data_IF_383520953239
#
_entry.id   IF_383520953239
#
_cell.length_a   1.000
_cell.length_b   1.000
_cell.length_c   1.000
_cell.angle_alpha   90.00
_cell.angle_beta   90.00
_cell.angle_gamma   90.00
#
_symmetry.space_group_name_H-M   'P 1'
#
loop_
_entity.id
_entity.type
_entity.pdbx_description
1 polymer ?
#
# COMPACT_ATOMS: atom_id res chain seq x y z
N UNK A 1 25.86 29.63 8.16
CA UNK A 1 26.02 28.95 7.04
C UNK A 1 26.76 27.19 7.05
N UNK A 2 26.75 26.86 8.40
CA UNK A 2 26.23 26.07 9.00
C UNK A 2 24.92 25.58 9.63
N UNK A 3 24.23 25.89 10.36
CA UNK A 3 23.13 25.73 10.54
C UNK A 3 21.75 25.24 9.09
N UNK A 4 21.96 26.14 7.83
CA UNK A 4 21.82 25.78 6.24
C UNK A 4 22.57 23.93 5.69
N UNK A 5 23.81 24.35 5.96
CA UNK A 5 24.52 22.56 5.42
C UNK A 5 23.94 21.73 5.86
N UNK A 6 23.35 21.54 7.60
CA UNK A 6 22.91 20.81 8.47
C UNK A 6 21.02 20.29 7.78
N UNK A 7 20.94 21.23 7.60
CA UNK A 7 19.48 21.24 6.78
C UNK A 7 19.16 20.76 5.70
N UNK A 8 20.37 20.95 4.89
CA UNK A 8 20.25 20.38 3.34
C UNK A 8 20.68 19.11 3.39
N UNK A 9 21.67 18.42 4.20
CA UNK A 9 21.97 17.42 4.62
C UNK A 9 20.59 16.35 5.21
N UNK A 10 19.60 16.86 5.94
CA UNK A 10 18.84 15.87 6.55
C UNK A 10 17.89 15.99 5.57
N UNK A 11 17.46 16.99 4.79
CA UNK A 11 16.41 17.29 4.16
C UNK A 11 16.91 15.80 2.85
N UNK A 12 18.25 15.91 2.15
CA UNK A 12 18.57 15.04 1.24
C UNK A 12 18.34 13.14 2.03
N UNK A 13 19.06 13.26 3.26
CA UNK A 13 18.86 11.72 4.01
C UNK A 13 17.31 11.17 4.12
N UNK A 14 16.05 11.90 4.26
CA UNK A 14 14.84 11.92 3.98
C UNK A 14 14.27 11.76 2.96
N UNK A 15 14.78 12.41 2.02
CA UNK A 15 14.43 12.26 0.64
C UNK A 15 14.70 10.97 -0.22
N UNK A 16 15.91 10.48 0.27
CA UNK A 16 16.67 9.23 -0.16
C UNK A 16 15.64 7.91 0.56
N UNK A 17 15.56 7.99 1.64
CA UNK A 17 15.36 6.81 2.50
C UNK A 17 13.00 7.16 2.10
N UNK A 18 12.63 8.19 1.89
CA UNK A 18 11.41 8.30 1.39
C UNK A 18 10.83 7.39 -0.18
N UNK A 19 12.29 7.65 -0.87
CA UNK A 19 12.55 7.45 -2.33
C UNK A 19 12.49 5.91 -2.19
N UNK A 20 13.12 5.24 -1.50
CA UNK A 20 13.27 3.77 -1.24
C UNK A 20 11.87 3.10 -0.70
N UNK A 21 11.27 3.91 0.23
CA UNK A 21 10.22 3.37 0.74
C UNK A 21 8.71 3.02 -0.79
N UNK A 22 8.98 4.19 -1.75
CA UNK A 22 8.19 4.27 -2.54
C UNK A 22 8.23 3.32 -3.45
N UNK A 23 9.70 3.31 -3.84
CA UNK A 23 10.17 2.34 -4.36
C UNK A 23 9.90 0.76 -4.40
N UNK A 24 9.75 0.26 -3.40
CA UNK A 24 9.61 -0.63 -2.67
C UNK A 24 8.48 -1.59 -2.93
N UNK A 25 7.66 -0.39 -2.11
CA UNK A 25 5.88 -0.63 -2.11
C UNK A 25 5.29 -0.31 -3.45
N UNK A 26 6.41 0.17 -4.69
CA UNK A 26 5.57 0.14 -5.82
C UNK A 26 6.32 -1.43 -6.70
N UNK A 27 7.51 -1.51 -6.47
CA UNK A 27 7.57 -2.93 -6.87
C UNK A 27 7.23 -3.79 -6.51
N UNK A 28 6.84 -4.10 -5.17
CA UNK A 28 6.13 -5.22 -4.64
C UNK A 28 4.67 -5.56 -5.54
N UNK A 29 4.37 -4.16 -5.13
CA UNK A 29 2.33 -4.10 -5.50
C UNK A 29 2.83 -4.52 -7.40
N UNK A 30 3.56 -3.78 -8.28
CA UNK A 30 3.50 -3.99 -9.78
C UNK A 30 4.28 -5.65 -10.07
N UNK A 31 5.19 -6.04 -8.91
CA UNK A 31 5.32 -7.76 -9.45
C UNK A 31 4.12 -8.44 -8.52
N UNK A 32 3.85 -8.60 -7.50
CA UNK A 32 2.44 -9.69 -7.23
C UNK A 32 1.45 -8.99 -8.03
N UNK A 33 1.01 -7.70 -8.65
CA UNK A 33 0.03 -7.63 -9.51
C UNK A 33 0.31 -8.35 -11.12
N UNK A 34 1.41 -8.22 -11.57
CA UNK A 34 1.74 -9.18 -13.00
C UNK A 34 1.75 -10.64 -12.40
N UNK A 35 2.30 -11.21 -11.45
CA UNK A 35 1.93 -12.32 -11.03
C UNK A 35 0.62 -12.84 -11.00
N UNK A 36 -0.27 -11.97 -10.34
CA UNK A 36 -1.93 -12.00 -10.11
C UNK A 36 -2.55 -12.81 -11.71
N UNK A 37 -1.95 -11.08 -12.51
CA UNK A 37 -2.48 -11.17 -14.16
C UNK A 37 -2.58 -12.68 -14.66
N UNK A 38 -1.11 -13.05 -14.53
CA UNK A 38 -0.80 -14.46 -14.94
C UNK A 38 -1.82 -15.34 -14.15
N UNK A 39 -1.99 -15.68 -13.28
CA UNK A 39 -2.27 -16.61 -12.40
C UNK A 39 -3.82 -16.85 -12.19
N UNK A 40 -4.71 -15.66 -12.05
CA UNK A 40 -5.86 -15.68 -11.03
C UNK A 40 -7.34 -16.34 -11.82
N UNK A 41 -6.71 -16.64 -13.19
CA UNK A 41 -8.31 -17.62 -12.93
C UNK A 41 -7.57 -18.68 -13.72
N UNK A 42 -7.97 -20.34 -13.09
CA UNK A 42 -8.63 -20.38 -12.32
C UNK A 42 -8.34 -20.06 -10.52
N UNK A 43 -9.04 -20.17 -9.89
CA UNK A 43 -8.94 -19.97 -8.93
C UNK A 43 -8.19 -20.95 -7.83
N UNK A 44 -6.99 -21.62 -8.66
CA UNK A 44 -6.48 -22.59 -8.11
C UNK A 44 -5.53 -22.28 -6.27
N UNK A 45 -4.79 -23.31 -5.86
CA UNK A 45 -3.92 -22.83 -4.65
C UNK A 45 -3.01 -21.36 -4.73
N UNK A 46 -2.39 -21.53 -5.97
CA UNK A 46 -1.18 -20.73 -6.22
C UNK A 46 -1.81 -19.16 -6.19
N UNK A 47 -3.12 -18.95 -6.35
CA UNK A 47 -3.78 -17.93 -6.59
C UNK A 47 -4.29 -17.84 -5.12
N UNK A 48 -4.58 -18.32 -4.36
CA UNK A 48 -5.18 -18.09 -3.22
C UNK A 48 -3.83 -17.87 -2.30
N UNK A 49 -2.92 -18.44 -2.57
CA UNK A 49 -1.66 -17.74 -1.71
C UNK A 49 -0.84 -16.46 -2.22
N UNK A 50 -1.48 -15.72 -3.52
CA UNK A 50 -1.31 -14.60 -3.66
C UNK A 50 -2.15 -13.56 -2.76
N UNK A 51 -3.57 -14.01 -3.06
CA UNK A 51 -4.38 -13.12 -2.16
C UNK A 51 -4.31 -13.24 -0.70
N UNK A 52 -3.60 -14.33 -0.13
CA UNK A 52 -3.51 -13.85 1.37
C UNK A 52 -2.23 -13.63 1.48
N UNK A 53 -0.88 -13.31 0.56
CA UNK A 53 0.08 -12.75 0.53
C UNK A 53 0.09 -11.62 0.28
N UNK A 54 -0.97 -11.23 0.00
CA UNK A 54 -1.12 -9.56 -0.85
C UNK A 54 -1.47 -8.79 0.98
N UNK A 55 -2.66 -8.95 2.07
CA UNK A 55 -2.82 -8.63 3.18
C UNK A 55 -1.57 -8.79 4.24
N UNK A 56 -0.47 -9.81 4.09
CA UNK A 56 0.54 -10.18 4.76
C UNK A 56 1.63 -8.65 4.07
N UNK A 57 1.84 -8.88 3.13
CA UNK A 57 2.36 -7.54 2.91
C UNK A 57 2.33 -5.92 3.66
N UNK A 58 1.01 -6.23 3.77
CA UNK A 58 0.73 -4.75 5.03
C UNK A 58 0.53 -5.56 6.39
N UNK A 59 0.54 -6.47 7.13
CA UNK A 59 1.35 -6.74 8.18
C UNK A 59 2.36 -6.10 8.52
N UNK A 60 3.44 -6.73 7.63
CA UNK A 60 5.00 -6.27 7.60
C UNK A 60 5.15 -4.72 7.81
N UNK A 61 4.21 -4.37 6.69
CA UNK A 61 4.50 -2.87 6.96
C UNK A 61 4.14 -2.01 8.08
N UNK A 62 3.04 -2.36 8.39
CA UNK A 62 2.47 -1.79 9.49
C UNK A 62 3.34 -2.00 11.20
N UNK A 63 3.30 -3.22 10.94
CA UNK A 63 4.54 -3.70 12.31
C UNK A 63 5.76 -2.78 12.22
N UNK A 64 6.75 -2.53 11.05
CA UNK A 64 7.55 -1.55 10.63
C UNK A 64 7.62 -0.34 11.32
N UNK A 65 6.49 0.06 11.04
CA UNK A 65 5.91 1.83 11.15
C UNK A 65 5.30 1.41 12.84
N UNK A 66 5.05 0.31 13.16
CA UNK A 66 4.82 0.39 14.73
C UNK A 66 6.36 0.70 15.40
N UNK A 67 6.97 -0.44 15.08
CA UNK A 67 8.28 -0.35 15.54
C UNK A 67 9.39 0.51 15.27
N UNK A 68 9.15 1.58 14.31
CA UNK A 68 9.71 3.16 14.18
C UNK A 68 9.17 3.71 15.14
N UNK A 69 8.35 3.65 15.96
CA UNK A 69 7.30 4.48 16.92
C UNK A 69 6.82 5.67 16.65
N UNK A 70 6.25 5.58 15.24
CA UNK A 70 5.65 7.02 14.28
C UNK A 70 4.33 7.15 15.30
N UNK A 71 3.65 8.35 15.30
CA UNK A 71 2.55 8.36 15.99
C UNK A 71 1.66 8.11 15.36
N UNK A 72 0.22 7.47 16.13
CA UNK A 72 -0.96 6.81 15.62
C UNK A 72 -0.72 5.13 15.33
N UNK A 73 0.24 4.81 16.03
CA UNK A 73 0.63 3.23 16.75
C UNK A 73 -0.68 2.40 16.88
N UNK A 74 -2.07 3.20 17.80
CA UNK A 74 -3.08 2.20 17.72
C UNK A 74 -3.53 1.87 16.39
N UNK A 75 -3.95 3.23 15.26
CA UNK A 75 -4.09 2.76 14.29
C UNK A 75 -3.93 1.32 14.05
N UNK A 76 -1.86 1.91 13.61
CA UNK A 76 -1.11 0.86 13.04
C UNK A 76 -1.25 -0.55 13.43
N UNK A 77 -1.42 -0.96 14.59
CA UNK A 77 -1.24 -1.85 15.43
C UNK A 77 -3.16 -2.94 15.06
N UNK A 78 -4.17 -1.49 14.82
CA UNK A 78 -5.25 -2.13 14.47
C UNK A 78 -5.35 -2.86 12.91
N UNK A 79 -5.23 -2.13 12.14
CA UNK A 79 -4.34 -2.79 10.67
C UNK A 79 -3.43 -3.69 10.85
N UNK A 80 -2.49 -4.03 11.11
CA UNK A 80 -1.52 -5.12 11.52
C UNK A 80 -2.73 -6.53 11.70
N UNK A 81 -3.79 -6.07 12.92
CA UNK A 81 -4.43 -7.32 13.39
C UNK A 81 -5.42 -7.46 12.04
N UNK A 82 -6.24 -6.60 11.57
CA UNK A 82 -7.24 -6.34 10.14
C UNK A 82 -6.46 -7.11 9.22
N UNK A 83 -5.30 -6.79 8.56
CA UNK A 83 -4.85 -7.32 7.61
C UNK A 83 -4.59 -8.85 7.59
N UNK A 84 -3.79 -8.94 8.55
CA UNK A 84 -4.15 -10.25 9.41
C UNK A 84 -5.08 -11.78 9.67
N UNK A 85 -6.67 -11.00 9.83
CA UNK A 85 -8.40 -11.42 9.52
C UNK A 85 -8.58 -11.24 8.36
N UNK A 86 -7.81 -10.84 7.20
CA UNK A 86 -8.25 -10.58 6.25
C UNK A 86 -7.36 -11.77 5.68
N UNK A 87 -5.93 -12.16 5.77
CA UNK A 87 -5.24 -13.10 5.37
C UNK A 87 -5.57 -14.54 5.77
N UNK A 88 -6.54 -14.63 6.76
CA UNK A 88 -7.01 -15.87 7.38
C UNK A 88 -8.25 -16.15 6.19
N UNK A 89 -9.17 -14.32 6.65
CA UNK A 89 -10.29 -14.51 5.52
C UNK A 89 -10.19 -15.01 4.48
N UNK A 90 -9.15 -14.54 3.64
CA UNK A 90 -8.91 -15.01 2.35
C UNK A 90 -9.03 -16.51 2.28
N UNK A 91 -8.22 -17.00 2.41
CA UNK A 91 -8.43 -18.40 2.73
C UNK A 91 -9.40 -19.19 3.16
N UNK A 92 -10.28 -18.84 3.89
CA UNK A 92 -11.33 -19.77 4.24
C UNK A 92 -12.67 -19.12 3.36
N UNK A 93 -12.23 -18.36 2.69
CA UNK A 93 -13.56 -17.66 1.83
C UNK A 93 -13.34 -18.49 0.01
N UNK A 94 -12.14 -18.60 0.16
CA UNK A 94 -11.73 -19.67 -1.39
C UNK A 94 -11.97 -21.26 -1.01
N UNK A 95 -11.83 -21.35 -0.24
CA UNK A 95 -12.16 -22.75 0.34
C UNK A 95 -13.94 -23.22 0.36
N UNK A 96 -14.68 -22.21 0.59
CA UNK A 96 -16.01 -22.36 1.52
C UNK A 96 -16.53 -21.42 -0.18
N UNK A 97 -16.30 -20.95 -0.75
CA UNK A 97 -17.50 -20.15 -2.03
C UNK A 97 -17.02 -19.34 -3.13
N UNK A 98 -15.69 -19.90 -3.63
CA UNK A 98 -14.74 -19.09 -4.86
C UNK A 98 -14.53 -17.57 -5.00
N UNK A 99 -14.41 -17.15 -6.05
CA UNK A 99 -14.34 -16.11 -6.45
C UNK A 99 -14.98 -14.77 -5.84
N UNK A 100 -16.11 -14.88 -5.76
CA UNK A 100 -17.52 -13.94 -5.19
C UNK A 100 -17.12 -14.09 -3.65
N UNK A 101 -16.91 -14.54 -2.67
CA UNK A 101 -16.38 -14.12 -1.42
C UNK A 101 -14.83 -13.65 -1.03
N UNK A 102 -14.07 -14.17 -1.75
CA UNK A 102 -13.03 -13.73 -1.83
C UNK A 102 -12.58 -12.12 -2.31
N UNK A 103 -13.40 -12.01 -3.28
CA UNK A 103 -13.65 -10.51 -3.71
C UNK A 103 -14.40 -9.95 -2.84
N UNK A 104 -15.30 -9.92 -2.24
CA UNK A 104 -16.32 -9.58 -0.84
C UNK A 104 -15.05 -9.31 0.70
N UNK A 105 -14.44 -10.60 0.64
CA UNK A 105 -13.22 -10.33 1.80
C UNK A 105 -12.24 -9.36 1.77
N UNK A 106 -11.56 -9.26 0.19
CA UNK A 106 -10.70 -8.55 -0.10
C UNK A 106 -11.38 -7.05 -0.28
N UNK A 107 -12.77 -6.54 -0.74
CA UNK A 107 -13.10 -5.53 -0.80
C UNK A 107 -13.23 -4.79 0.76
N UNK A 108 -13.96 -5.61 1.89
CA UNK A 108 -14.12 -5.10 2.91
C UNK A 108 -12.88 -4.83 3.86
N UNK A 109 -11.91 -5.67 3.36
CA UNK A 109 -10.66 -5.75 3.77
C UNK A 109 -9.98 -3.56 3.09
N UNK A 110 -9.88 -3.78 1.91
CA UNK A 110 -9.57 -2.66 1.69
C UNK A 110 -9.91 -1.75 1.85
N UNK A 111 -11.65 -1.11 2.02
CA UNK A 111 -12.22 -0.30 2.78
C UNK A 111 -11.69 0.28 4.17
N UNK A 112 -11.92 -0.68 5.22
CA UNK A 112 -11.17 -0.78 6.39
C UNK A 112 -9.80 -0.10 6.70
N UNK A 113 -8.93 -1.07 5.94
CA UNK A 113 -7.44 -0.29 6.00
C UNK A 113 -7.29 0.85 5.15
N UNK A 114 -7.94 0.88 4.51
CA UNK A 114 -8.08 2.80 3.55
C UNK A 114 -8.57 3.19 4.43
N UNK A 115 -9.59 3.47 5.40
CA UNK A 115 -9.75 4.13 6.69
C UNK A 115 -9.00 4.45 7.11
N UNK A 116 -8.09 3.77 7.84
CA UNK A 116 -7.61 3.61 9.05
C UNK A 116 -6.15 4.24 8.53
N UNK A 117 -5.98 4.12 7.34
CA UNK A 117 -4.98 4.82 6.74
C UNK A 117 -4.90 6.62 6.25
N UNK A 118 -6.58 6.55 5.97
CA UNK A 118 -6.18 7.70 6.02
C UNK A 118 -6.32 8.92 7.41
N UNK A 119 -6.84 8.31 8.12
CA UNK A 119 -6.95 8.88 9.55
C UNK A 119 -5.34 8.89 9.78
N UNK A 120 -5.07 8.01 9.75
CA UNK A 120 -2.86 7.56 10.32
C UNK A 120 -3.00 8.95 9.23
N UNK A 121 -3.11 9.39 8.13
CA UNK A 121 -2.44 10.13 7.35
C UNK A 121 -2.69 11.92 7.60
N UNK A 122 -4.10 11.70 8.27
CA UNK A 122 -4.40 12.98 8.89
C UNK A 122 -4.01 13.44 9.80
N UNK A 123 -3.95 12.66 10.71
CA UNK A 123 -3.07 12.46 12.18
C UNK A 123 -1.43 12.81 11.84
N UNK A 124 -0.91 12.07 10.93
CA UNK A 124 0.43 12.38 10.59
C UNK A 124 0.47 13.79 9.84
N UNK A 125 -0.07 14.24 9.37
CA UNK A 125 0.14 15.67 8.71
C UNK A 125 0.57 16.47 9.50
N UNK A 126 1.99 16.35 9.45
CA UNK A 126 2.69 17.15 9.62
C UNK A 126 4.06 17.72 8.53
N UNK A 127 4.19 18.91 8.69
CA UNK A 127 5.38 19.17 7.26
C UNK A 127 6.77 18.14 7.44
N UNK A 128 7.26 18.10 8.63
CA UNK A 128 8.18 17.00 9.02
C UNK A 128 8.02 16.02 8.73
N UNK A 129 6.47 15.15 8.81
CA UNK A 129 6.71 13.94 7.98
C UNK A 129 5.92 13.91 6.78
N UNK A 130 6.38 14.78 6.05
CA UNK A 130 6.50 15.00 4.54
C UNK A 130 4.60 15.13 3.89
N UNK A 131 3.58 15.38 5.11
CA UNK A 131 2.33 15.67 4.97
C UNK A 131 1.53 14.27 4.26
N UNK A 132 2.15 13.25 4.31
CA UNK A 132 1.67 12.16 4.36
C UNK A 132 0.43 11.58 2.59
N UNK A 133 0.57 12.39 1.80
CA UNK A 133 0.01 12.92 0.83
C UNK A 133 -0.05 11.42 0.07
N UNK A 134 0.63 10.79 -0.66
CA UNK A 134 0.45 9.61 -1.19
C UNK A 134 0.51 8.26 0.04
N UNK A 135 0.07 8.23 1.42
CA UNK A 135 -0.77 7.48 2.37
C UNK A 135 -2.81 7.73 2.34
N UNK A 136 -2.57 9.75 2.33
CA UNK A 136 -3.94 9.89 1.61
C UNK A 136 -4.20 9.64 0.52
N UNK A 137 -3.45 9.67 -0.59
CA UNK A 137 -4.02 9.14 -1.73
C UNK A 137 -4.42 7.30 -1.68
N UNK A 138 -3.05 6.81 -1.98
CA UNK A 138 -3.73 5.28 -1.38
C UNK A 138 -4.62 4.80 -0.54
N UNK A 139 -5.06 5.60 0.60
CA UNK A 139 -6.15 5.20 1.28
C UNK A 139 -7.71 5.29 0.91
N UNK A 140 -7.34 6.46 -0.31
CA UNK A 140 -8.77 6.70 -0.18
C UNK A 140 -9.10 5.78 -2.13
N UNK A 141 -7.98 5.47 -2.82
CA UNK A 141 -8.01 4.73 -3.98
C UNK A 141 -8.68 3.32 -3.27
N UNK A 142 -7.64 2.87 -1.81
CA UNK A 142 -8.33 1.75 -1.53
C UNK A 142 -9.95 1.42 -1.08
N UNK A 143 -10.20 2.69 -0.81
CA UNK A 143 -11.33 2.52 0.16
C UNK A 143 -12.57 2.76 -1.27
N UNK A 144 -12.08 3.50 -2.61
CA UNK A 144 -12.90 3.34 -3.90
C UNK A 144 -12.75 2.12 -4.67
N UNK A 145 -11.40 1.37 -4.05
CA UNK A 145 -11.58 0.04 -5.58
C UNK A 145 -12.12 -1.26 -4.33
N UNK A 146 -12.25 -0.57 -2.68
CA UNK A 146 -13.03 -2.04 -2.22
C UNK A 146 -14.63 -1.76 -2.33
N UNK A 147 -14.71 -0.16 -1.87
CA UNK A 147 -16.39 0.04 -2.61
C UNK A 147 -17.22 -0.88 -4.01
N UNK A 148 -16.04 -0.23 -4.68
CA UNK A 148 -16.39 -0.85 -6.22
C UNK A 148 -16.66 -2.44 -6.27
N UNK A 149 -15.45 -3.36 -5.31
CA UNK A 149 -15.65 -4.47 -5.48
C UNK A 149 -16.54 -5.42 -4.64
N UNK A 150 -17.31 -4.57 -3.81
CA UNK A 150 -19.08 -5.31 -3.11
C UNK A 150 -19.88 -5.74 -3.90
N UNK A 151 -20.28 -4.74 -4.90
CA UNK A 151 -21.39 -5.31 -5.95
C UNK A 151 -20.64 -6.20 -6.78
N UNK A 152 -19.75 -6.69 -6.98
CA UNK A 152 -19.07 -7.31 -8.10
C UNK A 152 -19.42 -9.11 -7.65
N UNK A 153 -18.80 -8.67 -6.38
CA UNK A 153 -18.84 -10.05 -5.28
C UNK A 153 -19.96 -10.85 -4.70
N UNK A 154 -20.94 -9.88 -5.09
CA UNK A 154 -22.55 -9.98 -4.98
C UNK A 154 -23.24 -10.20 -6.12
N UNK A 155 -22.91 -10.10 -7.29
CA UNK A 155 -23.09 -10.48 -8.65
C UNK A 155 -23.35 -11.69 -8.98
N UNK A 156 -23.98 -11.72 -10.38
CA UNK A 156 -23.92 -13.32 -10.86
C UNK A 156 -22.55 -14.11 -11.76
N UNK A 157 -21.26 -13.00 -11.71
CA UNK A 157 -20.27 -13.09 -12.38
C UNK A 157 -18.83 -12.66 -11.80
N UNK A 158 -18.63 -12.92 -10.60
CA UNK A 158 -17.41 -12.06 -9.84
C UNK A 158 -15.96 -12.56 -10.32
N UNK A 159 -15.17 -11.53 -10.45
CA UNK A 159 -14.05 -11.99 -11.38
C UNK A 159 -13.40 -10.51 -10.36
N UNK A 160 -11.83 -11.67 -10.08
CA UNK A 160 -11.04 -11.13 -9.60
C UNK A 160 -10.32 -9.95 -10.54
N UNK A 161 -10.36 -9.76 -11.82
CA UNK A 161 -9.93 -8.80 -12.58
C UNK A 161 -9.95 -7.58 -12.21
N UNK A 162 -10.13 -6.83 -11.68
CA UNK A 162 -10.09 -5.65 -10.87
C UNK A 162 -8.83 -5.40 -9.80
N UNK A 163 -8.77 -6.52 -9.44
CA UNK A 163 -7.62 -6.08 -8.20
C UNK A 163 -6.18 -5.93 -9.38
N UNK A 164 -6.38 -6.34 -10.31
CA UNK A 164 -5.04 -6.40 -11.33
C UNK A 164 -4.73 -4.82 -11.29
N UNK A 165 -5.85 -4.16 -12.12
CA UNK A 165 -5.52 -2.72 -12.08
C UNK A 165 -5.94 -1.67 -11.06
N UNK A 166 -6.20 -2.25 -9.99
CA UNK A 166 -6.19 -1.64 -9.02
C UNK A 166 -4.10 -1.47 -8.27
N UNK A 167 -3.89 -2.20 -8.43
CA UNK A 167 -2.53 -2.99 -7.69
C UNK A 167 -1.55 -2.67 -8.45
N UNK A 168 -1.63 -2.76 -10.30
CA UNK A 168 -1.04 -2.22 -10.93
C UNK A 168 -1.16 -0.46 -11.36
N UNK A 169 -2.06 -0.16 -11.13
CA UNK A 169 -2.18 1.69 -10.61
C UNK A 169 -1.34 2.42 -9.55
N UNK A 170 -1.74 1.54 -8.47
CA UNK A 170 -1.08 1.97 -7.21
C UNK A 170 0.84 1.69 -6.96
N UNK A 171 1.29 0.46 -7.87
CA UNK A 171 2.31 0.42 -8.02
C UNK A 171 2.85 1.19 -8.46
N UNK A 172 2.55 1.84 -9.98
CA UNK A 172 2.82 2.52 -10.89
C UNK A 172 3.50 3.91 -10.03
N UNK A 173 2.06 4.45 -9.57
CA UNK A 173 2.06 5.38 -8.77
C UNK A 173 3.16 5.68 -8.02
N UNK A 174 3.62 4.59 -7.10
CA UNK A 174 4.70 5.13 -5.49
C UNK A 174 5.84 4.91 -6.59
N UNK A 175 6.29 3.85 -7.68
CA UNK A 175 7.38 4.39 -8.68
C UNK A 175 7.45 5.43 -9.38
N UNK A 176 6.59 6.30 -9.81
CA UNK A 176 6.92 7.76 -10.07
C UNK A 176 6.78 8.21 -8.79
N UNK A 177 5.98 8.45 -7.79
CA UNK A 177 6.69 9.37 -6.96
C UNK A 177 8.26 9.39 -6.41
N UNK A 178 8.85 7.61 -6.34
CA UNK A 178 10.12 7.63 -6.32
C UNK A 178 10.78 8.65 -7.26
N UNK A 179 10.62 8.04 -8.76
CA UNK A 179 11.29 8.50 -9.54
C UNK A 179 11.51 10.09 -9.33
N UNK A 180 10.76 11.15 -9.09
CA UNK A 180 10.44 12.40 -8.79
C UNK A 180 11.63 12.51 -7.45
N UNK A 181 11.38 11.61 -6.65
CA UNK A 181 12.16 12.10 -5.47
C UNK A 181 13.75 11.71 -5.63
N UNK A 182 13.81 11.13 -6.34
CA UNK A 182 15.18 10.72 -7.13
C UNK A 182 15.69 11.71 -8.10
N UNK A 183 15.18 12.59 -8.78
CA UNK A 183 15.22 13.67 -9.54
C UNK A 183 15.62 14.64 -8.62
N UNK A 184 14.94 15.21 -7.27
CA UNK A 184 15.08 15.94 -6.58
C UNK A 184 16.33 16.38 -5.78
N UNK A 185 16.66 14.69 -5.66
CA UNK A 185 17.87 14.54 -4.58
C UNK A 185 19.20 14.89 -5.67
N UNK A 186 18.58 14.50 -6.48
CA UNK A 186 20.13 14.94 -7.86
C UNK A 186 20.39 15.97 -8.12
N UNK A 187 19.32 17.41 -8.43
CA UNK A 187 19.32 18.58 -8.29
C UNK A 187 19.91 19.17 -6.95
N UNK A 188 19.07 18.84 -6.02
CA UNK A 188 19.81 19.47 -4.33
C UNK A 188 21.19 18.92 -4.35
N UNK A 189 22.15 17.79 -4.56
CA UNK A 189 23.48 17.45 -4.96
C UNK A 189 23.92 18.08 -5.52
N UNK A 190 23.78 18.73 -7.12
CA UNK A 190 24.46 19.50 -7.71
C UNK A 190 24.86 20.82 -7.56
N UNK A 191 23.36 21.52 -6.00
CA UNK A 191 23.68 22.90 -5.59
C UNK A 191 24.80 23.26 -4.69
N UNK A 192 25.14 21.29 -3.80
CA UNK A 192 26.06 21.67 -2.75
C UNK A 192 27.41 21.62 -3.44
N UNK A 193 27.77 20.97 -4.43
CA UNK A 193 29.42 20.43 -4.80
C UNK A 193 29.80 22.00 -5.57
N UNK A 194 28.58 22.75 -5.43
CA UNK A 194 29.38 24.22 -6.01
C UNK A 194 29.13 25.07 -5.32
#
# INVERSE_FOLDING_TARGET
MESVSISLVERVTDMSSLRRIYLVRGLVALVWSGAFALLHTPLTGLVVALLVIYPLIDVVATLLDVRAGTPGRTLQVFNTVLSGLAAVGLGAAAAAGGVGPVLFVFGLWAIVSGLAQLVVALRRRSPELGRQWPLLIAGTLSVIAGGSYIPVALGDSPSLVALIMYTAAGGTFFVVQAGILAWKSRRAKVSLDR
#
